data_IF_997827816668
#
_entry.id   IF_997827816668
#
_cell.length_a   1.000
_cell.length_b   1.000
_cell.length_c   1.000
_cell.angle_alpha   90.00
_cell.angle_beta   90.00
_cell.angle_gamma   90.00
#
_symmetry.space_group_name_H-M   'P 1'
#
loop_
_entity.id
_entity.type
_entity.pdbx_description
1 polymer ?
#
# COMPACT_ATOMS: atom_id res chain seq x y z
N UNK A 1 12.61 0.06 0.70
CA UNK A 1 11.79 1.04 1.44
C UNK A 1 11.93 2.26 0.08
N UNK A 2 13.13 3.23 -0.13
CA UNK A 2 13.05 3.64 -1.33
C UNK A 2 12.43 3.02 -2.41
N UNK A 3 12.29 2.26 -3.01
CA UNK A 3 11.94 1.59 -4.57
C UNK A 3 10.15 1.34 -4.19
N UNK A 4 10.00 1.00 -3.54
CA UNK A 4 8.67 -0.08 -2.85
C UNK A 4 7.60 1.66 -2.54
N UNK A 5 8.33 2.61 -1.92
CA UNK A 5 7.77 4.02 -1.62
C UNK A 5 7.90 4.87 -2.91
N UNK A 6 8.74 5.11 -4.30
CA UNK A 6 8.75 5.63 -5.31
C UNK A 6 8.21 4.73 -6.38
N UNK A 7 7.94 3.72 -6.39
CA UNK A 7 6.48 2.47 -7.02
C UNK A 7 5.01 3.38 -6.67
N UNK A 8 5.07 3.04 -5.02
CA UNK A 8 3.49 3.69 -4.31
C UNK A 8 2.82 5.11 -5.04
N UNK A 9 4.13 6.15 -4.58
CA UNK A 9 4.33 7.81 -4.89
C UNK A 9 3.96 7.63 -6.73
N UNK A 10 4.69 7.33 -7.78
CA UNK A 10 4.06 6.66 -8.94
C UNK A 10 2.44 6.48 -8.92
N UNK A 11 2.34 5.19 -8.62
CA UNK A 11 1.09 4.68 -8.78
C UNK A 11 -0.82 5.37 -8.04
N UNK A 12 0.07 5.62 -6.83
CA UNK A 12 -1.25 6.80 -5.88
C UNK A 12 -1.42 8.02 -5.90
N UNK A 13 -2.63 8.56 -6.41
CA UNK A 13 -2.61 9.68 -7.42
C UNK A 13 -3.80 10.16 -6.27
N UNK A 14 -4.79 9.51 -6.46
CA UNK A 14 -6.45 9.52 -5.47
C UNK A 14 -6.34 8.95 -4.39
N UNK A 15 -6.43 9.64 -3.23
CA UNK A 15 -7.28 8.93 -2.04
C UNK A 15 -5.75 9.36 -0.78
N UNK A 16 -5.55 8.68 -0.15
CA UNK A 16 -4.53 8.76 1.29
C UNK A 16 -4.48 7.83 1.56
N UNK A 17 -3.24 7.20 1.36
CA UNK A 17 -2.86 5.93 1.63
C UNK A 17 -1.51 6.13 2.77
N UNK A 18 -1.79 6.11 4.20
CA UNK A 18 0.13 5.93 4.75
C UNK A 18 0.70 4.51 4.85
N UNK A 19 1.57 4.38 4.56
CA UNK A 19 2.69 3.12 4.74
C UNK A 19 3.45 3.63 5.95
N UNK A 20 3.26 2.25 7.00
CA UNK A 20 3.97 2.16 7.91
C UNK A 20 5.08 0.80 7.75
N UNK A 21 6.09 1.78 7.58
CA UNK A 21 7.10 -0.14 7.33
C UNK A 21 7.41 -0.46 8.46
N UNK A 22 8.48 -1.74 7.89
CA UNK A 22 9.02 -2.93 9.11
C UNK A 22 9.28 -2.40 10.06
N UNK A 23 9.85 -0.61 9.70
CA UNK A 23 11.03 0.04 10.61
C UNK A 23 10.42 0.92 11.49
N UNK A 24 8.88 1.30 11.63
CA UNK A 24 8.35 2.30 11.88
C UNK A 24 8.13 3.53 11.22
N UNK A 25 8.97 3.60 9.91
CA UNK A 25 8.45 4.90 9.27
C UNK A 25 7.52 4.69 8.86
N UNK A 26 6.67 6.14 8.67
CA UNK A 26 5.46 6.23 7.63
C UNK A 26 6.02 6.75 6.23
N UNK A 27 5.11 6.57 5.21
CA UNK A 27 5.05 6.76 3.60
C UNK A 27 3.45 7.23 3.33
N UNK A 28 2.95 8.74 3.34
CA UNK A 28 2.41 9.00 2.34
C UNK A 28 2.45 9.16 0.87
N UNK A 29 1.04 8.64 0.35
CA UNK A 29 0.61 8.99 -0.82
C UNK A 29 -0.94 9.17 -1.30
N UNK A 30 -0.92 9.50 -3.01
CA UNK A 30 -2.26 9.93 -2.80
C UNK A 30 -2.59 11.65 -2.67
N UNK A 31 -4.01 12.31 -2.75
CA UNK A 31 -3.85 13.82 -3.26
C UNK A 31 -4.90 14.07 -1.35
N UNK A 32 -4.58 13.33 -0.63
CA UNK A 32 -5.27 13.44 0.67
C UNK A 32 -6.91 13.48 0.92
N UNK A 33 -7.21 12.98 -0.52
CA UNK A 33 -8.98 12.85 -0.46
C UNK A 33 -9.81 11.41 0.26
N UNK A 34 -10.37 11.63 0.71
CA UNK A 34 -11.22 10.02 1.27
C UNK A 34 -11.52 8.90 0.39
N UNK A 35 -11.12 8.08 0.33
CA UNK A 35 -10.85 7.42 2.07
C UNK A 35 -9.15 7.77 2.89
N UNK A 36 -8.99 7.51 3.54
CA UNK A 36 -8.23 7.46 4.60
C UNK A 36 -7.89 6.26 5.30
N UNK A 37 -6.39 5.65 4.91
CA UNK A 37 -5.80 4.48 4.94
C UNK A 37 -4.57 3.86 5.75
N UNK A 38 -4.43 3.49 6.49
CA UNK A 38 -3.04 3.15 6.83
C UNK A 38 -3.06 1.88 7.10
N UNK A 39 -1.77 1.63 5.99
CA UNK A 39 -1.52 -0.23 5.91
C UNK A 39 0.00 -0.39 6.64
N UNK A 40 0.49 -1.38 7.46
CA UNK A 40 1.53 -1.41 8.27
C UNK A 40 2.29 -2.98 7.71
N UNK A 41 3.23 -3.15 6.94
CA UNK A 41 4.21 -4.10 6.28
C UNK A 41 5.01 -4.62 7.49
N UNK A 42 5.02 -5.79 8.21
CA UNK A 42 5.40 -6.09 9.53
C UNK A 42 6.85 -6.77 9.15
N UNK A 43 7.51 -6.94 8.23
CA UNK A 43 8.81 -7.46 7.39
C UNK A 43 9.30 -7.44 6.16
N UNK A 44 10.65 -7.37 6.13
CA UNK A 44 11.33 -6.92 4.45
C UNK A 44 10.96 -7.68 3.72
N UNK A 45 10.78 -9.12 4.03
CA UNK A 45 10.11 -10.04 2.64
C UNK A 45 8.91 -9.52 1.98
N UNK A 46 8.08 -9.45 2.70
CA UNK A 46 6.46 -8.61 2.22
C UNK A 46 6.90 -7.38 1.16
N UNK A 47 7.65 -6.67 1.43
CA UNK A 47 7.79 -5.27 1.18
C UNK A 47 8.71 -5.33 -0.20
N UNK A 48 9.62 -6.58 -0.50
CA UNK A 48 10.44 -6.90 -1.62
C UNK A 48 9.26 -7.70 -2.92
N UNK A 49 8.68 -8.81 -1.96
CA UNK A 49 7.40 -9.45 -2.91
C UNK A 49 6.11 -8.39 -3.29
N UNK A 50 5.85 -7.27 -2.68
CA UNK A 50 4.70 -6.39 -2.79
C UNK A 50 5.49 -5.49 -3.95
N UNK A 51 6.92 -5.38 -4.20
CA UNK A 51 7.61 -4.33 -5.24
C UNK A 51 7.49 -5.18 -6.54
N UNK A 52 7.29 -6.50 -6.32
CA UNK A 52 7.66 -7.10 -7.59
C UNK A 52 6.62 -7.87 -8.10
N UNK A 53 5.30 -7.96 -7.35
CA UNK A 53 4.11 -8.70 -7.65
C UNK A 53 3.07 -7.74 -6.61
N UNK A 54 3.00 -6.90 -7.05
CA UNK A 54 1.93 -6.04 -5.71
C UNK A 54 0.74 -6.72 -6.00
N UNK A 55 0.04 -7.09 -7.26
CA UNK A 55 -1.18 -7.65 -7.14
C UNK A 55 -1.86 -8.58 -6.41
N UNK A 56 -0.82 -9.89 -6.43
CA UNK A 56 -0.96 -11.38 -5.74
C UNK A 56 -0.78 -11.01 -4.56
N UNK A 57 0.99 -10.03 -4.06
CA UNK A 57 1.28 -9.96 -2.77
C UNK A 57 0.25 -9.54 -1.69
N UNK A 58 -0.64 -8.11 -2.19
CA UNK A 58 -0.97 -7.47 -1.47
C UNK A 58 -2.07 -8.44 -0.88
N UNK A 59 -2.57 -9.37 -1.58
CA UNK A 59 -3.82 -9.92 -1.00
C UNK A 59 -3.39 -11.36 0.25
N UNK A 60 -2.05 -12.01 -0.34
CA UNK A 60 -1.74 -12.70 0.27
C UNK A 60 -1.31 -12.52 1.66
N UNK A 61 -0.59 -11.40 1.57
CA UNK A 61 0.09 -10.29 2.89
C UNK A 61 -0.83 -10.27 3.56
N UNK A 62 -1.88 -9.72 3.26
CA UNK A 62 -2.49 -9.76 4.62
C UNK A 62 -3.65 -10.46 4.86
N UNK A 63 -3.52 -11.50 4.32
CA UNK A 63 -4.22 -13.10 4.86
C UNK A 63 -2.89 -13.72 5.82
N UNK A 64 -1.71 -13.55 5.42
CA UNK A 64 -0.84 -13.91 6.31
C UNK A 64 -0.76 -13.02 7.81
N UNK A 65 -1.25 -12.13 7.41
CA UNK A 65 -0.70 -10.91 8.77
C UNK A 65 0.54 -10.12 8.75
N UNK A 66 1.38 -9.85 7.67
CA UNK A 66 2.49 -10.27 7.63
C UNK A 66 2.28 -8.04 6.79
N UNK A 67 0.78 -7.90 6.25
CA UNK A 67 0.41 -6.76 6.12
C UNK A 67 -0.82 -6.61 6.44
N UNK A 68 -0.85 -5.48 7.34
CA UNK A 68 -2.06 -4.94 8.19
C UNK A 68 -2.92 -4.07 7.61
N UNK A 69 -3.76 -3.45 8.35
CA UNK A 69 -4.67 -1.86 7.92
C UNK A 69 -4.79 -1.44 9.76
N UNK A 70 -3.78 -0.50 9.85
CA UNK A 70 -4.25 0.19 11.06
C UNK A 70 -5.53 1.22 11.05
N UNK A 71 -5.33 1.53 10.33
CA UNK A 71 -6.87 2.64 10.45
C UNK A 71 -7.65 2.63 8.37
N UNK A 72 -8.53 2.41 8.70
CA UNK A 72 -10.18 1.95 7.70
C UNK A 72 -10.53 0.94 7.39
N UNK A 73 -10.44 0.64 6.43
CA UNK A 73 -10.95 -1.32 6.19
C UNK A 73 -10.48 -1.63 5.28
N UNK A 74 -10.52 -2.97 4.57
CA UNK A 74 -10.12 -3.33 3.62
C UNK A 74 -10.62 -2.78 2.65
N UNK A 75 -12.18 -2.67 2.53
CA UNK A 75 -12.87 -2.22 1.38
C UNK A 75 -11.93 -0.64 0.64
N UNK A 76 -11.81 0.36 1.89
CA UNK A 76 -11.34 1.25 1.70
C UNK A 76 -10.36 1.28 0.59
N UNK A 77 -9.38 0.55 1.39
CA UNK A 77 -7.64 0.34 0.89
C UNK A 77 -7.86 -0.69 -0.59
N UNK A 78 -9.12 -1.55 -0.72
CA UNK A 78 -9.49 -1.71 -2.31
C UNK A 78 -9.83 -0.73 -2.90
N UNK A 79 -10.49 0.42 -2.39
CA UNK A 79 -10.87 1.32 -3.13
C UNK A 79 -9.73 2.36 -3.94
N UNK A 80 -9.14 2.54 -3.07
CA UNK A 80 -7.92 3.37 -2.95
C UNK A 80 -7.14 2.42 -4.34
N UNK A 81 -6.82 1.35 -3.77
CA UNK A 81 -6.22 0.53 -5.16
C UNK A 81 -6.70 0.16 -6.66
N UNK A 82 -8.24 -0.11 -6.66
CA UNK A 82 -8.77 0.14 -7.91
C UNK A 82 -9.05 1.54 -8.74
N UNK A 83 -9.19 3.16 -7.60
CA UNK A 83 -9.34 4.38 -8.19
C UNK A 83 -7.44 4.36 -8.99
N UNK A 84 -6.88 3.59 -8.58
CA UNK A 84 -5.28 3.70 -9.65
C UNK A 84 -4.96 2.70 -9.88
N UNK A 85 -5.31 2.22 -10.26
CA UNK A 85 -4.96 0.62 -11.06
C UNK A 85 -4.54 1.23 -12.48
N UNK A 86 -5.13 1.70 -13.14
CA UNK A 86 -4.38 2.46 -14.38
C UNK A 86 -3.14 2.55 -14.60
N UNK A 87 -3.17 2.91 -13.43
CA UNK A 87 -1.27 3.31 -13.06
C UNK A 87 -0.33 2.08 -12.81
N UNK A 88 -0.72 1.20 -12.59
CA UNK A 88 0.11 0.07 -12.30
C UNK A 88 0.84 -0.82 -13.50
N UNK A 89 0.24 -0.46 -14.52
CA UNK A 89 0.77 -1.31 -15.77
C UNK A 89 1.40 0.18 -17.05
N UNK A 90 2.67 1.29 -16.45
CA UNK A 90 2.58 2.51 -17.02
C UNK A 90 4.16 1.98 -16.90
#
# INVERSE_FOLDING_TARGET
MMMLSRFLRAVIKSGDLCLLDHKGRDWRFGDGTAPHVSVQIHDRATQWQLFMNPQLTVGEAYMRGTLTIERGTLYDFLDIAARNLQYVQA
#
